data_IF_793142862785
#
_entry.id   IF_793142862785
#
_cell.length_a   1.000
_cell.length_b   1.000
_cell.length_c   1.000
_cell.angle_alpha   90.00
_cell.angle_beta   90.00
_cell.angle_gamma   90.00
#
_symmetry.space_group_name_H-M   'P 1'
#
loop_
_entity.id
_entity.type
_entity.pdbx_description
1 polymer ?
#
# COMPACT_ATOMS: atom_id res chain seq x y z
N UNK A 1 -16.86 26.54 0.80
CA UNK A 1 -15.32 26.61 1.47
C UNK A 1 -14.02 26.04 0.55
N UNK A 2 -13.68 27.05 0.03
CA UNK A 2 -12.35 26.50 -0.43
C UNK A 2 -10.97 26.30 -0.11
N UNK A 3 -11.58 25.56 1.28
CA UNK A 3 -9.58 25.13 1.90
C UNK A 3 -9.13 24.16 1.22
N UNK A 4 -9.38 23.78 -0.65
CA UNK A 4 -8.91 22.95 -1.27
C UNK A 4 -9.06 23.12 -2.21
N UNK A 5 -8.67 24.54 -2.73
CA UNK A 5 -8.44 25.04 -3.92
C UNK A 5 -6.95 24.54 -5.14
N UNK A 6 -7.39 23.63 -5.80
CA UNK A 6 -6.35 23.36 -6.86
C UNK A 6 -5.18 24.57 -7.31
N UNK A 7 -5.43 25.57 -7.39
CA UNK A 7 -5.15 26.55 -8.19
C UNK A 7 -3.76 27.78 -6.68
N UNK A 8 -3.70 27.13 -5.69
CA UNK A 8 -2.65 27.64 -4.99
C UNK A 8 -2.21 27.15 -3.95
N UNK A 9 -1.21 25.97 -4.89
CA UNK A 9 0.12 25.08 -4.58
C UNK A 9 0.09 25.27 -2.83
N UNK A 10 -0.71 24.74 -2.20
CA UNK A 10 -0.14 24.65 -0.56
C UNK A 10 0.44 23.38 -0.79
N UNK A 11 1.63 23.06 0.04
CA UNK A 11 2.31 21.41 -0.10
C UNK A 11 1.44 20.46 0.44
N UNK A 12 1.30 19.40 0.36
CA UNK A 12 0.36 17.96 0.97
C UNK A 12 0.45 18.56 2.48
N UNK A 13 2.01 18.58 3.00
CA UNK A 13 1.80 18.97 4.31
C UNK A 13 0.87 20.39 5.14
N UNK A 14 1.34 20.87 4.28
CA UNK A 14 0.32 22.30 4.69
C UNK A 14 -1.17 22.33 4.37
N UNK A 15 -1.62 21.38 3.52
CA UNK A 15 -2.89 20.99 3.90
C UNK A 15 -3.11 19.83 4.52
N UNK A 16 -2.59 19.11 4.81
CA UNK A 16 -2.55 18.19 6.08
C UNK A 16 -2.72 18.74 7.83
N UNK A 17 -1.97 19.98 7.24
CA UNK A 17 -1.67 20.39 9.38
C UNK A 17 -3.23 21.38 8.85
N UNK A 18 -3.06 22.24 7.92
CA UNK A 18 -4.84 22.73 7.67
C UNK A 18 -6.30 21.58 8.41
N UNK A 19 -5.97 20.38 7.74
CA UNK A 19 -7.18 19.55 8.08
C UNK A 19 -6.84 19.27 9.66
N UNK A 20 -5.47 19.21 10.17
CA UNK A 20 -5.35 18.96 11.60
C UNK A 20 -5.84 20.11 12.61
N UNK A 21 -6.08 21.18 11.91
CA UNK A 21 -6.15 22.81 13.10
C UNK A 21 -7.72 22.33 13.17
N UNK A 22 -8.38 22.63 11.90
CA UNK A 22 -9.85 22.24 12.10
C UNK A 22 -10.73 21.31 12.93
N UNK A 23 -9.92 19.95 12.93
CA UNK A 23 -10.16 18.77 14.07
C UNK A 23 -9.54 19.24 15.04
N UNK A 24 -8.88 19.67 15.75
CA UNK A 24 -8.62 20.46 16.91
C UNK A 24 -9.19 21.25 17.61
N UNK A 25 -9.90 22.58 16.32
CA UNK A 25 -10.80 23.52 17.00
C UNK A 25 -11.81 22.73 16.99
N UNK A 26 -12.40 22.26 16.22
CA UNK A 26 -13.65 20.89 16.93
C UNK A 26 -13.36 20.27 17.95
N UNK A 27 -12.46 19.72 18.80
CA UNK A 27 -12.31 19.10 19.40
C UNK A 27 -12.24 19.84 20.69
N UNK A 28 -11.45 20.85 20.19
CA UNK A 28 -11.57 22.07 21.53
C UNK A 28 -12.98 22.69 22.24
N UNK A 29 -13.88 22.63 20.96
CA UNK A 29 -15.11 23.29 21.31
C UNK A 29 -16.20 22.39 21.83
N UNK A 30 -16.11 21.02 21.13
CA UNK A 30 -16.64 20.01 21.67
C UNK A 30 -16.02 19.75 23.93
N UNK A 31 -15.10 19.28 23.65
CA UNK A 31 -14.39 19.39 24.92
C UNK A 31 -14.69 20.52 26.45
N UNK A 32 -14.59 21.88 25.44
CA UNK A 32 -14.98 23.44 26.53
C UNK A 32 -16.39 23.28 26.64
N UNK A 33 -17.24 22.85 25.48
CA UNK A 33 -18.85 22.92 26.23
C UNK A 33 -19.26 21.51 27.30
N UNK A 34 -18.95 20.72 26.51
CA UNK A 34 -18.87 19.57 27.48
C UNK A 34 -18.75 19.49 28.96
N UNK A 35 -17.31 19.66 29.39
CA UNK A 35 -16.72 20.05 30.66
C UNK A 35 -17.52 21.61 31.21
N UNK A 36 -17.76 22.60 30.62
CA UNK A 36 -18.21 23.58 31.39
C UNK A 36 -19.63 23.17 31.73
N UNK A 37 -20.55 22.88 30.62
CA UNK A 37 -21.70 21.91 30.95
C UNK A 37 -21.86 20.65 32.22
N UNK A 38 -21.39 20.05 32.06
CA UNK A 38 -20.77 19.09 33.24
C UNK A 38 -20.53 19.64 34.49
N UNK A 39 -19.39 20.74 34.57
CA UNK A 39 -19.20 21.05 35.80
C UNK A 39 -20.52 22.22 36.52
N UNK A 40 -20.65 22.72 35.42
CA UNK A 40 -22.20 23.73 36.40
C UNK A 40 -23.28 22.63 36.24
N UNK A 41 -23.62 21.85 35.83
CA UNK A 41 -24.66 20.62 36.12
C UNK A 41 -24.27 20.07 36.77
N UNK A 42 -23.22 19.62 37.33
CA UNK A 42 -22.72 18.40 38.44
C UNK A 42 -22.48 17.37 37.78
N UNK A 43 -23.14 17.25 36.43
CA UNK A 43 -22.70 15.40 35.86
C UNK A 43 -21.66 15.51 35.61
N UNK A 44 -20.84 14.53 36.20
CA UNK A 44 -19.48 13.99 36.06
C UNK A 44 -19.31 12.97 34.73
N UNK A 45 -20.16 12.34 34.57
CA UNK A 45 -20.10 11.59 33.08
C UNK A 45 -19.94 11.95 31.51
N UNK A 46 -21.00 13.80 31.83
CA UNK A 46 -20.41 14.82 30.77
C UNK A 46 -19.41 15.27 30.75
N UNK A 47 -18.80 15.90 31.92
CA UNK A 47 -17.45 16.35 32.25
C UNK A 47 -16.31 15.35 31.55
N UNK A 48 -16.55 13.99 32.06
CA UNK A 48 -15.71 13.40 31.25
C UNK A 48 -15.35 13.31 29.89
N UNK A 49 -16.88 12.92 29.36
CA UNK A 49 -16.98 12.90 28.28
C UNK A 49 -16.00 14.13 27.10
N UNK A 50 -16.22 15.45 27.97
CA UNK A 50 -15.40 16.28 27.40
C UNK A 50 -14.02 16.24 27.76
N UNK A 51 -13.45 15.30 28.53
CA UNK A 51 -11.94 15.19 28.97
C UNK A 51 -11.75 14.35 27.72
N UNK A 52 -12.48 13.48 27.33
CA UNK A 52 -11.89 12.94 26.46
C UNK A 52 -11.81 13.25 24.90
N UNK A 53 -12.29 14.38 24.64
CA UNK A 53 -12.29 15.34 23.32
C UNK A 53 -10.95 15.71 23.69
N UNK A 54 -10.74 16.40 24.93
CA UNK A 54 -9.16 17.33 24.70
C UNK A 54 -8.39 16.03 24.81
N UNK A 55 -8.05 15.12 25.12
CA UNK A 55 -7.42 13.79 24.97
C UNK A 55 -7.45 13.89 23.48
N UNK A 56 -8.49 13.62 22.84
CA UNK A 56 -8.44 13.84 21.15
C UNK A 56 -7.47 15.06 20.30
N UNK A 57 -7.60 15.64 21.05
CA UNK A 57 -6.21 17.11 20.56
C UNK A 57 -4.85 16.82 20.79
N UNK A 58 -4.77 15.85 21.38
CA UNK A 58 -3.40 14.98 21.64
C UNK A 58 -2.92 14.20 20.59
N UNK A 59 -3.91 13.59 19.92
CA UNK A 59 -4.05 12.60 19.09
C UNK A 59 -3.88 13.30 17.85
N UNK A 60 -4.40 14.35 17.89
CA UNK A 60 -4.88 15.74 16.77
C UNK A 60 -3.15 15.88 16.55
N UNK A 61 -2.59 16.27 17.42
CA UNK A 61 -1.08 17.08 17.48
C UNK A 61 -0.52 16.34 16.72
N UNK A 62 -0.30 14.57 17.53
CA UNK A 62 0.51 13.52 16.88
C UNK A 62 0.29 13.79 15.35
N UNK A 63 -0.68 13.47 14.70
CA UNK A 63 -1.28 13.65 13.19
C UNK A 63 -0.34 14.60 12.75
N UNK A 64 -0.46 15.77 13.25
CA UNK A 64 0.02 17.10 13.06
C UNK A 64 1.71 16.83 12.61
N UNK A 65 2.04 16.56 14.10
CA UNK A 65 3.52 16.47 13.84
C UNK A 65 4.55 15.23 12.82
N UNK A 66 3.33 14.29 12.87
CA UNK A 66 3.99 13.20 12.36
C UNK A 66 3.82 13.48 10.59
N UNK A 67 2.98 14.51 9.91
CA UNK A 67 3.16 15.25 8.47
C UNK A 67 3.94 16.48 7.99
N UNK A 68 4.55 16.60 9.23
CA UNK A 68 5.53 17.56 9.70
C UNK A 68 6.99 16.68 9.35
N UNK A 69 6.96 15.95 10.48
CA UNK A 69 8.29 14.98 10.42
C UNK A 69 8.66 14.21 8.86
N UNK A 70 7.47 13.89 8.45
CA UNK A 70 7.12 12.74 7.11
C UNK A 70 7.42 13.67 6.22
N UNK A 71 7.09 14.82 5.97
CA UNK A 71 7.88 15.65 5.18
C UNK A 71 9.31 16.12 4.78
N UNK A 72 10.56 16.00 5.88
CA UNK A 72 11.65 16.33 6.03
C UNK A 72 12.38 14.80 4.38
N UNK A 73 13.34 15.66 4.15
CA UNK A 73 14.01 15.18 3.19
C UNK A 73 14.75 14.26 3.40
N UNK A 74 15.10 13.16 2.70
CA UNK A 74 16.07 11.93 3.80
C UNK A 74 17.77 12.88 4.38
N UNK A 75 18.04 11.88 4.71
CA UNK A 75 19.41 12.28 5.78
C UNK A 75 20.27 11.03 6.37
N UNK A 76 21.58 11.11 7.08
CA UNK A 76 22.14 9.82 6.44
C UNK A 76 21.46 8.90 7.84
N UNK A 77 20.89 9.25 8.59
CA UNK A 77 19.83 8.08 9.35
C UNK A 77 18.62 7.43 8.55
N UNK A 78 18.27 7.97 8.02
CA UNK A 78 16.47 7.67 6.89
C UNK A 78 17.07 7.96 5.66
N UNK A 79 17.90 7.57 4.80
CA UNK A 79 18.35 7.42 3.01
C UNK A 79 17.24 7.78 2.18
N UNK A 80 15.85 6.57 2.89
CA UNK A 80 14.92 6.63 2.24
C UNK A 80 14.05 7.63 2.62
N UNK A 81 14.04 8.78 3.35
CA UNK A 81 13.09 9.44 3.79
C UNK A 81 12.20 8.98 5.05
N UNK A 82 11.32 10.40 5.91
CA UNK A 82 10.57 9.67 6.73
C UNK A 82 9.07 9.49 6.43
N UNK A 83 8.85 9.63 5.08
CA UNK A 83 7.69 9.43 4.66
C UNK A 83 6.67 8.06 5.54
N UNK A 84 6.78 6.96 5.92
CA UNK A 84 6.96 6.01 6.54
C UNK A 84 6.53 6.36 7.96
N UNK A 85 6.80 7.32 8.34
CA UNK A 85 5.84 7.83 9.62
C UNK A 85 4.61 7.75 9.62
N UNK A 86 4.22 8.13 8.18
CA UNK A 86 2.67 8.13 8.53
C UNK A 86 1.86 6.69 8.91
N UNK A 87 2.45 5.71 8.03
CA UNK A 87 2.12 4.51 8.25
C UNK A 87 1.83 3.80 9.81
N UNK A 88 3.15 4.58 10.19
CA UNK A 88 3.60 4.18 12.00
C UNK A 88 2.32 4.72 12.91
N UNK A 89 2.08 6.00 12.05
CA UNK A 89 0.83 6.78 12.95
C UNK A 89 -0.60 5.97 12.93
N UNK A 90 -0.92 5.33 11.69
CA UNK A 90 -1.92 4.92 11.12
C UNK A 90 -1.87 3.38 12.19
N UNK A 91 -0.63 3.14 12.40
CA UNK A 91 -0.67 1.60 13.04
C UNK A 91 -0.80 1.85 14.61
N UNK A 92 -0.30 3.11 15.33
CA UNK A 92 -0.44 3.53 16.30
C UNK A 92 -1.78 3.97 17.11
N UNK A 93 -2.62 4.56 16.08
CA UNK A 93 -3.79 4.60 15.92
C UNK A 93 -4.95 3.70 15.89
N UNK A 94 -4.56 2.75 15.52
CA UNK A 94 -5.17 1.62 14.88
C UNK A 94 -5.37 1.07 16.02
N UNK A 95 -4.08 0.80 17.20
CA UNK A 95 -4.07 -0.23 18.25
C UNK A 95 -4.41 1.03 19.61
N UNK A 96 -4.62 2.15 19.39
CA UNK A 96 -6.06 3.10 20.19
C UNK A 96 -7.46 2.74 19.71
N UNK A 97 -7.61 2.29 18.64
CA UNK A 97 -8.95 1.64 18.18
C UNK A 97 -9.68 0.69 18.73
N UNK A 98 -8.90 -0.15 18.59
CA UNK A 98 -8.91 -1.78 19.10
C UNK A 98 -8.78 -1.59 20.47
N UNK A 99 -8.07 -0.85 21.11
CA UNK A 99 -7.69 -0.69 22.78
C UNK A 99 -9.56 -0.28 23.10
N UNK A 100 -9.96 0.94 22.49
CA UNK A 100 -10.96 1.62 22.57
C UNK A 100 -12.35 0.59 22.51
N UNK A 101 -12.27 -0.65 21.70
CA UNK A 101 -13.09 -1.51 21.15
C UNK A 101 -13.24 -2.51 21.96
N UNK A 102 -11.87 -2.97 22.31
CA UNK A 102 -12.27 -4.46 23.81
C UNK A 102 -12.32 -3.53 25.19
N UNK A 103 -12.03 -2.38 25.59
CA UNK A 103 -12.79 -1.52 26.94
C UNK A 103 -13.89 -1.40 27.12
N UNK A 104 -14.64 -0.83 25.61
CA UNK A 104 -16.30 -0.80 25.25
C UNK A 104 -16.96 -2.36 25.44
N UNK A 105 -16.20 -3.14 24.71
CA UNK A 105 -17.24 -4.49 24.81
C UNK A 105 -16.81 -5.09 26.12
N UNK A 106 -15.95 -5.09 27.62
CA UNK A 106 -15.82 -5.24 28.39
C UNK A 106 -16.69 -4.98 29.16
N UNK A 107 -16.82 -3.36 29.35
CA UNK A 107 -17.67 -2.39 30.22
C UNK A 107 -19.15 -2.72 29.60
N UNK A 108 -19.70 -3.32 28.52
CA UNK A 108 -21.09 -3.54 28.26
C UNK A 108 -21.34 -4.66 28.24
N UNK A 109 -20.35 -5.52 28.47
CA UNK A 109 -20.54 -6.95 29.27
C UNK A 109 -20.95 -6.64 30.79
N UNK A 110 -19.66 -5.97 31.39
CA UNK A 110 -20.73 -5.28 33.03
C UNK A 110 -21.73 -4.89 32.68
N UNK A 111 -21.75 -4.25 32.22
CA UNK A 111 -23.44 -3.44 32.42
C UNK A 111 -24.69 -4.58 32.08
N UNK A 112 -24.16 -5.45 31.00
CA UNK A 112 -25.32 -6.63 30.72
C UNK A 112 -25.43 -7.69 32.00
N UNK A 113 -24.26 -7.91 33.21
CA UNK A 113 -24.49 -8.37 33.99
C UNK A 113 -24.96 -7.95 35.16
N UNK A 114 -25.17 -6.54 35.40
CA UNK A 114 -25.26 -5.28 36.43
C UNK A 114 -25.67 -4.33 35.63
N UNK A 115 -27.32 -4.41 35.45
CA UNK A 115 -27.66 -3.24 35.04
C UNK A 115 -27.96 -2.30 35.80
N UNK A 116 -27.28 -1.02 35.60
CA UNK A 116 -27.78 0.19 35.98
C UNK A 116 -28.72 1.09 35.13
N UNK A 117 -29.73 1.93 36.59
CA UNK A 117 -30.70 3.08 35.54
C UNK A 117 -30.09 4.34 35.19
N UNK A 118 -30.15 4.71 33.71
CA UNK A 118 -29.90 5.50 33.05
C UNK A 118 -30.78 6.73 33.64
N UNK A 119 -30.14 8.16 33.67
CA UNK A 119 -31.14 9.17 34.34
C UNK A 119 -30.66 10.16 32.55
N UNK A 120 -32.52 9.96 32.45
CA UNK A 120 -32.08 10.88 31.06
C UNK A 120 -32.85 12.00 31.64
N UNK A 121 -31.64 13.52 31.21
CA UNK A 121 -32.59 14.90 30.94
C UNK A 121 -32.51 15.15 29.25
N UNK A 122 -33.10 16.30 29.05
CA UNK A 122 -33.02 17.17 28.08
C UNK A 122 -31.67 17.75 27.95
N UNK A 123 -31.34 17.83 29.16
CA UNK A 123 -30.35 18.50 29.08
C UNK A 123 -28.71 17.45 28.50
N UNK A 124 -29.04 16.42 29.21
CA UNK A 124 -27.91 15.60 28.67
C UNK A 124 -28.21 14.98 27.11
N UNK A 125 -29.72 14.70 26.48
CA UNK A 125 -29.55 14.34 25.13
C UNK A 125 -29.21 15.40 24.31
N UNK A 126 -29.30 16.87 24.69
CA UNK A 126 -28.84 17.91 23.77
C UNK A 126 -27.07 17.90 23.41
N UNK A 127 -26.76 17.31 24.76
CA UNK A 127 -25.00 17.39 24.74
C UNK A 127 -24.65 16.20 23.68
N UNK A 128 -25.36 14.71 23.98
CA UNK A 128 -24.88 13.69 23.16
C UNK A 128 -24.93 14.20 21.71
N UNK A 129 -26.04 14.83 21.49
CA UNK A 129 -26.69 15.08 19.78
C UNK A 129 -25.70 16.38 19.64
N UNK A 130 -25.16 17.05 20.27
CA UNK A 130 -24.21 18.12 19.88
C UNK A 130 -22.96 17.22 19.67
N UNK A 131 -22.59 16.41 20.15
CA UNK A 131 -21.30 15.52 20.24
C UNK A 131 -21.06 14.72 19.32
N UNK A 132 -22.55 14.12 18.67
CA UNK A 132 -22.51 13.50 17.71
C UNK A 132 -22.37 13.90 15.87
N UNK A 133 -23.06 15.31 15.93
CA UNK A 133 -22.91 16.24 15.40
C UNK A 133 -21.47 16.76 15.04
N UNK A 134 -20.88 16.45 16.35
CA UNK A 134 -19.31 17.27 15.79
C UNK A 134 -18.36 16.23 15.41
N UNK A 135 -18.97 14.65 15.97
CA UNK A 135 -18.01 13.64 16.09
C UNK A 135 -18.05 13.21 14.40
N UNK A 136 -19.38 13.51 13.70
CA UNK A 136 -20.01 12.81 12.27
C UNK A 136 -19.27 13.82 11.50
N UNK A 137 -19.17 15.11 12.15
CA UNK A 137 -18.26 16.09 10.83
C UNK A 137 -17.17 15.78 10.68
N UNK A 138 -15.84 15.25 11.58
CA UNK A 138 -14.92 15.21 12.03
C UNK A 138 -14.79 13.65 11.18
N UNK A 139 -15.53 12.80 11.41
CA UNK A 139 -15.04 11.81 10.64
C UNK A 139 -15.54 11.46 9.09
N UNK A 140 -16.54 12.91 8.87
CA UNK A 140 -16.82 12.98 7.39
C UNK A 140 -15.50 13.60 6.24
N UNK A 141 -15.17 14.68 7.50
CA UNK A 141 -14.09 15.55 7.71
C UNK A 141 -12.45 14.67 7.23
N UNK A 142 -11.97 14.04 7.97
CA UNK A 142 -10.82 13.24 7.95
C UNK A 142 -11.12 12.32 6.58
N UNK A 143 -12.00 11.61 6.41
CA UNK A 143 -12.41 10.48 5.38
C UNK A 143 -12.01 11.63 4.04
N UNK A 144 -12.72 12.81 3.94
CA UNK A 144 -12.54 13.61 2.96
C UNK A 144 -10.94 13.96 2.69
N UNK A 145 -9.84 14.23 3.80
CA UNK A 145 -9.02 14.47 3.46
C UNK A 145 -8.37 13.30 3.04
N UNK A 146 -8.09 11.95 3.82
CA UNK A 146 -7.75 11.07 3.37
C UNK A 146 -8.17 10.58 2.09
N UNK A 147 -9.13 10.84 1.30
CA UNK A 147 -9.29 10.33 -0.44
C UNK A 147 -8.66 11.38 -0.59
N UNK A 148 -8.65 12.77 -0.62
CA UNK A 148 -7.40 14.07 -1.36
C UNK A 148 -5.91 13.68 -1.18
N UNK A 149 -5.42 13.63 0.11
CA UNK A 149 -4.01 13.63 0.37
C UNK A 149 -3.29 11.93 0.30
N UNK A 150 -3.98 11.13 -0.12
CA UNK A 150 -3.84 9.32 0.04
C UNK A 150 -2.72 9.02 1.22
N UNK A 151 -4.15 9.17 2.41
CA UNK A 151 -3.41 8.77 4.07
C UNK A 151 -4.00 8.34 4.89
N UNK A 152 -3.33 7.21 4.78
CA UNK A 152 -3.92 6.27 5.65
C UNK A 152 -3.78 7.05 7.30
N UNK A 153 -3.29 7.56 7.80
CA UNK A 153 -3.22 8.46 8.64
C UNK A 153 -5.19 9.17 8.72
N UNK A 154 -5.44 9.76 7.90
CA UNK A 154 -6.56 10.13 7.87
C UNK A 154 -7.83 9.58 7.91
N UNK A 155 -7.23 8.33 7.62
CA UNK A 155 -8.81 7.05 7.47
C UNK A 155 -8.50 6.57 8.53
N UNK A 156 -7.38 6.76 9.58
CA UNK A 156 -7.64 6.09 10.90
C UNK A 156 -8.34 6.86 11.71
N UNK A 157 -7.94 8.15 11.92
CA UNK A 157 -8.55 9.39 12.48
C UNK A 157 -10.25 9.33 12.41
N UNK A 158 -10.55 9.34 11.09
CA UNK A 158 -12.04 8.74 10.16
C UNK A 158 -12.60 8.20 11.09
N UNK A 159 -12.09 6.65 10.92
CA UNK A 159 -12.78 5.88 11.94
C UNK A 159 -12.69 5.50 13.27
N UNK A 160 -11.78 6.53 14.32
CA UNK A 160 -11.83 6.92 15.08
C UNK A 160 -13.06 7.86 15.46
N UNK A 161 -13.14 8.96 15.19
CA UNK A 161 -14.00 9.74 14.99
C UNK A 161 -15.24 9.33 14.37
N UNK A 162 -15.35 8.51 14.13
CA UNK A 162 -16.49 7.70 13.21
C UNK A 162 -17.07 6.36 14.77
N UNK A 163 -16.25 5.72 15.45
CA UNK A 163 -16.15 5.04 16.72
C UNK A 163 -16.79 5.84 17.82
N UNK A 164 -15.88 7.28 18.36
CA UNK A 164 -16.60 7.85 19.00
C UNK A 164 -18.31 8.05 18.59
N UNK A 165 -18.47 8.67 17.10
CA UNK A 165 -19.56 8.88 16.76
C UNK A 165 -21.15 8.01 17.15
N UNK A 166 -20.75 6.88 17.32
CA UNK A 166 -21.13 5.36 16.99
C UNK A 166 -21.41 5.07 18.85
N UNK A 167 -20.21 5.13 19.34
CA UNK A 167 -20.11 4.81 20.50
C UNK A 167 -22.05 5.86 21.12
N UNK A 168 -21.63 7.27 21.09
CA UNK A 168 -22.22 8.33 21.61
C UNK A 168 -23.93 7.90 21.04
N UNK A 169 -24.26 7.74 19.91
CA UNK A 169 -25.30 7.30 19.39
C UNK A 169 -26.31 5.80 20.23
N UNK A 170 -25.33 4.98 20.01
CA UNK A 170 -25.50 3.59 20.87
C UNK A 170 -26.07 4.52 22.40
N UNK A 171 -25.55 4.83 23.04
CA UNK A 171 -25.74 5.46 24.48
C UNK A 171 -26.96 6.26 24.27
N UNK A 172 -26.82 6.94 23.60
CA UNK A 172 -28.20 7.37 23.05
C UNK A 172 -29.43 7.35 23.06
N UNK A 173 -29.93 5.95 21.89
CA UNK A 173 -30.72 5.49 21.33
C UNK A 173 -31.01 4.30 22.88
N UNK A 174 -29.81 3.84 23.71
CA UNK A 174 -30.44 3.53 24.60
C UNK A 174 -30.96 3.65 25.82
N UNK A 175 -30.25 5.35 25.72
CA UNK A 175 -31.29 5.63 26.80
C UNK A 175 -32.75 6.53 26.60
N UNK A 176 -33.15 6.66 25.10
CA UNK A 176 -34.57 6.95 24.67
C UNK A 176 -35.10 5.43 24.79
N UNK A 177 -34.58 4.59 24.61
CA UNK A 177 -35.46 3.20 24.60
C UNK A 177 -35.66 2.84 25.93
N UNK A 178 -34.76 2.79 27.27
CA UNK A 178 -35.17 3.08 28.41
C UNK A 178 -36.36 3.69 29.43
N UNK A 179 -36.19 5.06 28.59
CA UNK A 179 -37.46 6.37 29.08
C UNK A 179 -38.41 6.26 28.12
N UNK A 180 -38.53 5.55 27.79
CA UNK A 180 -39.89 5.16 26.78
C UNK A 180 -40.82 4.13 26.87
N UNK A 181 -39.91 2.62 27.39
CA UNK A 181 -39.83 1.44 27.53
C UNK A 181 -39.39 0.64 28.26
N UNK A 182 -38.59 1.13 29.54
CA UNK A 182 -38.34 0.32 30.65
C UNK A 182 -37.38 -0.50 30.03
N UNK A 183 -36.74 -0.78 29.18
CA UNK A 183 -35.80 -1.66 28.79
C UNK A 183 -34.24 -1.25 28.98
N UNK A 184 -33.17 -1.66 29.64
CA UNK A 184 -32.02 -2.20 29.85
C UNK A 184 -31.51 -2.55 28.60
N UNK A 185 -31.23 -2.09 27.13
CA UNK A 185 -29.86 -2.63 26.77
C UNK A 185 -29.51 -2.17 26.32
N UNK A 186 -29.12 -0.98 26.91
CA UNK A 186 -27.24 -0.29 26.95
C UNK A 186 -25.92 -1.27 26.80
N UNK A 187 -25.69 -2.24 27.60
CA UNK A 187 -25.04 -2.99 27.00
C UNK A 187 -25.05 -3.58 26.19
N UNK A 188 -26.40 -4.22 25.61
CA UNK A 188 -26.43 -5.18 23.94
C UNK A 188 -26.26 -4.27 23.05
N UNK A 189 -25.80 -2.99 23.11
CA UNK A 189 -26.13 -2.00 22.11
C UNK A 189 -24.54 -1.46 22.08
N UNK A 190 -24.10 -1.69 23.10
CA UNK A 190 -22.63 -1.59 23.67
C UNK A 190 -21.70 -2.35 23.20
N UNK A 191 -22.11 -3.52 23.32
CA UNK A 191 -21.70 -4.97 22.93
C UNK A 191 -21.67 -5.39 21.17
N UNK A 192 -22.57 -4.73 20.70
CA UNK A 192 -22.54 -4.56 19.15
C UNK A 192 -22.07 -3.16 18.21
N UNK A 193 -21.49 -2.11 19.24
CA UNK A 193 -20.66 -1.16 18.77
C UNK A 193 -19.34 -1.85 18.56
N UNK A 194 -19.11 -2.20 20.06
CA UNK A 194 -17.94 -2.84 20.26
C UNK A 194 -17.25 -3.34 18.90
N UNK A 195 -18.35 -4.24 18.47
CA UNK A 195 -18.00 -5.35 17.72
C UNK A 195 -17.16 -4.73 16.50
N UNK A 196 -17.89 -3.58 16.34
CA UNK A 196 -17.85 -2.77 14.33
C UNK A 196 -16.64 -2.41 14.87
N UNK A 197 -16.37 -1.53 15.77
CA UNK A 197 -15.37 -1.00 16.41
C UNK A 197 -13.93 -1.80 16.35
N UNK A 198 -13.89 -2.96 16.52
CA UNK A 198 -13.35 -4.11 16.77
C UNK A 198 -12.63 -4.18 15.39
N UNK A 199 -13.55 -4.48 14.54
CA UNK A 199 -13.31 -5.13 13.13
C UNK A 199 -13.27 -3.70 12.26
N UNK A 200 -13.65 -2.57 12.17
CA UNK A 200 -13.00 -1.76 11.69
C UNK A 200 -11.47 -1.04 12.12
N UNK A 201 -11.27 -1.48 13.27
CA UNK A 201 -9.80 -1.25 13.43
C UNK A 201 -9.01 -2.29 13.41
N UNK A 202 -9.16 -3.49 13.37
CA UNK A 202 -8.33 -4.59 12.37
C UNK A 202 -7.98 -4.45 11.31
N UNK A 203 -9.39 -3.83 10.20
CA UNK A 203 -9.04 -3.54 8.79
C UNK A 203 -8.13 -2.46 8.66
N UNK A 204 -7.96 -1.56 9.31
CA UNK A 204 -7.10 -0.66 9.56
C UNK A 204 -5.27 -1.12 10.07
N UNK A 205 -5.15 -1.60 11.05
CA UNK A 205 -4.59 -2.63 11.58
C UNK A 205 -3.63 -2.70 10.12
N UNK A 206 -3.85 -4.08 9.99
CA UNK A 206 -4.04 -5.08 8.75
C UNK A 206 -3.39 -4.16 7.39
N UNK A 207 -4.14 -2.78 7.15
CA UNK A 207 -3.37 -2.28 6.17
C UNK A 207 -2.28 -1.46 6.16
N UNK A 208 -1.88 -0.57 7.39
CA UNK A 208 -1.05 0.47 8.02
C UNK A 208 -0.12 -1.21 7.95
N UNK A 209 0.00 -2.04 8.46
CA UNK A 209 0.99 -3.22 8.55
C UNK A 209 1.56 -4.13 7.07
N UNK A 210 0.82 -4.10 6.86
CA UNK A 210 0.82 -4.43 5.12
C UNK A 210 1.82 -2.83 4.13
N UNK A 211 1.29 -1.85 4.43
CA UNK A 211 2.11 -1.18 3.92
C UNK A 211 3.66 -0.64 4.51
N UNK A 212 3.88 -0.82 5.91
CA UNK A 212 5.37 -1.05 7.08
C UNK A 212 5.97 -2.16 6.08
N UNK A 213 5.44 -2.96 5.72
CA UNK A 213 6.23 -4.68 5.18
C UNK A 213 6.20 -4.39 3.47
N UNK A 214 5.48 -3.73 2.73
CA UNK A 214 5.60 -3.40 1.64
C UNK A 214 4.78 -4.11 0.09
N UNK A 215 3.50 -3.29 0.59
CA UNK A 215 2.20 -3.73 -0.12
C UNK A 215 3.12 -3.38 -1.73
N UNK A 216 2.13 -4.31 -2.56
CA UNK A 216 2.71 -3.69 -4.04
C UNK A 216 1.60 -2.41 -4.08
N UNK A 217 2.56 -2.09 -5.10
CA UNK A 217 1.65 -0.50 -5.25
C UNK A 217 0.66 -0.44 -5.88
N UNK A 218 -0.02 0.79 -5.98
CA UNK A 218 -1.11 0.95 -6.99
C UNK A 218 -1.19 0.27 -8.31
N UNK A 219 -1.99 -0.01 -8.62
CA UNK A 219 -1.89 -0.63 -10.11
C UNK A 219 -1.90 0.49 -11.18
N UNK A 220 -2.35 1.27 -11.22
CA UNK A 220 -2.04 2.74 -11.25
C UNK A 220 -0.59 3.05 -11.73
N UNK A 221 0.22 3.73 -10.83
CA UNK A 221 1.16 3.81 -10.26
C UNK A 221 2.10 2.89 -11.30
N UNK A 222 1.76 1.81 -11.07
CA UNK A 222 2.96 0.40 -11.43
C UNK A 222 2.70 0.69 -13.06
N UNK A 223 1.33 0.90 -13.59
CA UNK A 223 1.30 1.14 -14.88
C UNK A 223 1.80 1.96 -15.77
N UNK A 224 1.49 3.35 -14.96
CA UNK A 224 2.31 4.59 -15.66
C UNK A 224 4.17 4.45 -15.62
N UNK A 225 4.48 4.10 -14.73
CA UNK A 225 5.75 3.81 -14.32
C UNK A 225 5.75 2.80 -15.84
N UNK A 226 5.48 1.79 -15.64
CA UNK A 226 5.88 0.94 -17.04
C UNK A 226 5.73 1.62 -18.73
N UNK A 227 4.41 2.33 -18.77
CA UNK A 227 3.70 2.74 -20.05
C UNK A 227 5.26 4.06 -19.90
N UNK A 228 5.41 5.01 -19.16
CA UNK A 228 6.57 6.03 -19.33
C UNK A 228 8.52 5.23 -19.57
N UNK A 229 8.05 3.86 -18.69
CA UNK A 229 9.43 3.02 -19.56
C UNK A 229 9.68 3.21 -20.89
N UNK A 230 8.42 2.32 -21.46
CA UNK A 230 8.09 2.12 -22.91
C UNK A 230 7.95 2.87 -23.95
N UNK A 231 7.71 4.77 -23.05
CA UNK A 231 7.73 5.49 -24.50
C UNK A 231 9.08 6.16 -24.81
N UNK A 232 10.02 5.33 -23.99
CA UNK A 232 11.38 6.24 -23.90
C UNK A 232 12.36 5.96 -25.19
N UNK A 233 12.99 6.42 -25.94
CA UNK A 233 13.03 5.71 -27.48
C UNK A 233 14.62 5.33 -26.80
N UNK A 234 14.55 4.53 -27.77
CA UNK A 234 15.58 3.12 -27.73
C UNK A 234 15.13 2.01 -26.99
N UNK A 235 14.11 2.07 -26.12
CA UNK A 235 13.41 0.96 -25.20
C UNK A 235 12.50 0.23 -25.91
N UNK A 236 13.01 -1.11 -25.77
CA UNK A 236 12.30 -2.34 -26.74
C UNK A 236 11.10 -2.97 -25.61
N UNK A 237 11.38 -3.32 -24.75
CA UNK A 237 10.80 -3.87 -23.75
C UNK A 237 11.45 -3.52 -22.27
N UNK A 238 10.26 -3.78 -21.02
CA UNK A 238 10.42 -3.77 -19.28
C UNK A 238 9.89 -5.05 -18.82
N UNK A 239 10.76 -5.57 -17.88
CA UNK A 239 10.16 -6.73 -17.36
C UNK A 239 10.97 -6.70 -15.84
N UNK A 240 10.54 -7.46 -14.67
CA UNK A 240 10.94 -7.25 -13.09
C UNK A 240 10.96 -5.86 -13.26
N UNK A 241 9.70 -5.29 -13.02
CA UNK A 241 9.62 -3.82 -12.02
C UNK A 241 8.84 -4.40 -10.99
N UNK A 242 10.03 -3.70 -9.76
CA UNK A 242 9.43 -3.82 -8.56
C UNK A 242 9.84 -2.25 -8.03
N UNK A 243 8.39 -1.97 -7.35
CA UNK A 243 8.21 -0.93 -6.78
C UNK A 243 7.94 -0.62 -5.04
N UNK A 244 8.85 -0.40 -4.66
CA UNK A 244 9.18 0.17 -3.12
C UNK A 244 8.21 1.67 -2.56
N UNK A 245 7.32 1.21 -1.51
CA UNK A 245 6.85 2.45 -1.07
C UNK A 245 7.38 2.57 0.23
N UNK A 246 7.95 3.78 -0.09
CA UNK A 246 8.34 4.52 1.42
C UNK A 246 7.62 5.56 2.14
N UNK A 247 6.34 5.70 1.59
CA UNK A 247 5.43 6.59 2.29
C UNK A 247 4.95 7.39 0.82
N UNK A 248 3.99 8.21 0.81
CA UNK A 248 3.33 8.84 -0.04
C UNK A 248 3.98 10.15 -0.62
N UNK A 249 4.06 9.84 -1.90
CA UNK A 249 4.89 10.41 -2.46
C UNK A 249 6.77 10.55 -2.49
N UNK A 250 7.18 9.03 -2.12
CA UNK A 250 8.37 8.86 -1.81
C UNK A 250 8.64 7.05 -2.36
N UNK A 251 8.54 6.96 -4.03
CA UNK A 251 8.69 5.91 -4.41
C UNK A 251 10.10 5.26 -4.96
N UNK A 252 10.42 4.19 -4.37
CA UNK A 252 12.05 3.57 -5.38
C UNK A 252 11.49 2.61 -6.38
N UNK A 253 11.95 2.46 -7.68
CA UNK A 253 12.12 1.49 -8.38
C UNK A 253 12.95 1.04 -9.23
N UNK A 254 12.87 -0.39 -9.06
CA UNK A 254 14.20 -1.17 -10.10
C UNK A 254 13.40 -1.87 -11.13
N UNK A 255 14.05 -1.91 -12.46
CA UNK A 255 13.23 -2.38 -13.54
C UNK A 255 15.00 -2.94 -14.35
N UNK A 256 14.00 -4.06 -15.30
CA UNK A 256 14.99 -4.67 -16.36
C UNK A 256 14.48 -3.84 -17.72
N UNK A 257 15.30 -3.02 -18.47
CA UNK A 257 15.21 -2.51 -19.50
C UNK A 257 15.84 -3.23 -20.70
N UNK A 258 14.87 -3.56 -21.79
CA UNK A 258 15.43 -4.42 -23.02
C UNK A 258 16.40 -3.02 -24.24
N UNK A 259 17.24 -3.52 -24.31
CA UNK A 259 18.36 -2.18 -24.97
C UNK A 259 18.70 -2.87 -26.23
N UNK A 260 19.11 -1.72 -27.51
CA UNK A 260 19.76 -3.29 -28.88
C UNK A 260 21.06 -3.64 -28.04
N UNK A 261 21.38 -4.84 -28.65
CA UNK A 261 22.63 -5.38 -27.82
C UNK A 261 24.11 -4.63 -28.90
N UNK A 262 23.84 -4.13 -29.89
CA UNK A 262 24.81 -3.41 -30.24
C UNK A 262 25.16 -1.78 -29.80
N UNK A 263 24.75 -1.55 -28.78
CA UNK A 263 24.62 -0.10 -28.55
C UNK A 263 26.31 -0.67 -27.56
N UNK A 264 26.76 0.45 -27.61
CA UNK A 264 27.53 0.48 -26.68
C UNK A 264 27.91 0.50 -25.28
N UNK A 265 28.87 0.04 -24.45
CA UNK A 265 28.18 0.68 -22.72
C UNK A 265 28.10 2.08 -22.51
N UNK A 266 28.61 2.89 -23.30
CA UNK A 266 28.54 3.99 -22.72
C UNK A 266 27.32 4.80 -23.22
N UNK A 267 26.48 3.95 -24.85
CA UNK A 267 25.52 4.52 -25.70
C UNK A 267 23.91 4.09 -24.42
N UNK A 268 24.30 2.50 -23.82
CA UNK A 268 23.43 1.72 -23.03
C UNK A 268 23.14 2.87 -21.73
N UNK A 269 24.15 3.04 -20.78
CA UNK A 269 24.24 3.80 -19.97
C UNK A 269 23.14 5.40 -20.08
N UNK A 270 23.64 6.28 -21.17
CA UNK A 270 23.06 6.99 -21.47
C UNK A 270 21.38 6.76 -22.03
N UNK A 271 20.71 6.05 -22.37
CA UNK A 271 19.04 5.54 -22.28
C UNK A 271 19.31 5.74 -21.22
N UNK A 272 19.78 4.62 -20.00
CA UNK A 272 19.04 3.96 -19.10
C UNK A 272 19.14 5.08 -17.99
N UNK A 273 20.13 6.26 -18.57
CA UNK A 273 19.97 7.68 -17.21
C UNK A 273 18.51 8.42 -17.57
N UNK A 274 18.52 8.11 -19.00
CA UNK A 274 17.42 9.25 -19.74
C UNK A 274 16.03 8.53 -19.44
N UNK A 275 16.53 6.84 -18.85
CA UNK A 275 14.93 6.52 -18.16
C UNK A 275 14.53 6.82 -16.86
N UNK A 276 15.43 7.06 -16.13
CA UNK A 276 15.66 7.27 -14.96
C UNK A 276 15.02 9.07 -14.41
N UNK A 277 15.80 9.59 -15.14
CA UNK A 277 15.54 11.16 -15.19
C UNK A 277 14.16 11.08 -15.73
N UNK A 278 13.39 11.01 -16.62
CA UNK A 278 12.25 10.55 -17.78
C UNK A 278 10.98 10.24 -15.97
N UNK A 279 11.31 9.21 -15.45
CA UNK A 279 11.13 8.62 -14.20
C UNK A 279 10.72 9.78 -12.72
N UNK A 280 11.85 10.34 -12.57
CA UNK A 280 12.09 11.01 -12.05
C UNK A 280 11.13 12.67 -11.90
N UNK A 281 10.97 12.95 -13.16
CA UNK A 281 10.78 14.08 -13.42
C UNK A 281 9.10 14.41 -13.83
N UNK A 282 8.53 12.97 -14.29
CA UNK A 282 7.28 13.14 -14.60
C UNK A 282 6.38 12.83 -13.54
N UNK A 283 6.97 11.30 -12.95
CA UNK A 283 6.37 10.60 -11.59
C UNK A 283 7.00 10.95 -10.27
N UNK A 284 7.69 11.61 -10.44
CA UNK A 284 8.78 11.71 -8.91
C UNK A 284 8.91 10.35 -8.03
N UNK A 285 9.42 9.24 -9.43
CA UNK A 285 10.34 8.11 -9.03
C UNK A 285 11.31 7.95 -9.12
N UNK A 286 11.91 7.68 -7.98
CA UNK A 286 13.44 7.41 -8.28
C UNK A 286 13.94 5.49 -8.65
N UNK A 287 14.62 5.41 -9.77
CA UNK A 287 14.89 4.43 -10.60
C UNK A 287 16.04 3.79 -10.51
N UNK A 288 16.14 2.63 -10.40
CA UNK A 288 17.28 2.16 -10.71
C UNK A 288 17.33 1.20 -12.02
N UNK A 289 17.86 1.31 -13.24
CA UNK A 289 17.73 0.62 -14.43
C UNK A 289 19.16 -0.43 -14.58
N UNK A 290 18.41 -1.74 -14.86
CA UNK A 290 19.15 -2.83 -15.32
C UNK A 290 19.15 -2.87 -16.41
N UNK A 291 20.43 -2.87 -17.67
CA UNK A 291 19.95 -3.09 -19.21
C UNK A 291 20.46 -3.92 -19.92
N UNK A 292 19.39 -4.50 -19.71
CA UNK A 292 19.45 -6.08 -20.99
C UNK A 292 19.71 -5.77 -22.50
N UNK A 293 20.54 -6.72 -23.12
CA UNK A 293 20.50 -6.57 -24.09
C UNK A 293 19.43 -7.27 -24.94
N UNK A 294 19.09 -6.87 -26.11
CA UNK A 294 18.05 -7.58 -27.47
C UNK A 294 18.81 -7.37 -28.47
N UNK A 295 18.71 -8.75 -29.14
CA UNK A 295 19.10 -8.37 -30.38
C UNK A 295 18.27 -8.04 -31.51
N UNK A 296 18.31 -6.81 -31.64
CA UNK A 296 16.57 -6.06 -32.61
C UNK A 296 17.81 -5.77 -33.94
N UNK A 297 19.17 -5.89 -33.65
CA UNK A 297 19.28 -5.69 -35.06
C UNK A 297 20.50 -7.07 -35.88
N UNK A 298 20.37 -8.48 -35.08
CA UNK A 298 20.90 -9.76 -35.41
C UNK A 298 19.92 -10.40 -36.10
N UNK A 299 19.72 -10.75 -37.26
CA UNK A 299 19.24 -11.77 -38.24
C UNK A 299 19.27 -13.14 -37.50
N UNK A 300 20.15 -13.68 -37.07
CA UNK A 300 20.66 -14.96 -36.44
C UNK A 300 19.52 -14.92 -35.02
N UNK A 301 20.35 -14.12 -34.37
CA UNK A 301 19.21 -14.32 -32.75
C UNK A 301 17.59 -13.85 -33.07
N UNK A 302 17.71 -13.01 -33.85
CA UNK A 302 15.91 -12.98 -33.86
C UNK A 302 15.33 -14.50 -34.95
N UNK A 303 15.92 -15.22 -34.98
CA UNK A 303 15.78 -16.26 -35.93
C UNK A 303 15.51 -17.77 -34.65
N UNK A 304 16.42 -17.26 -33.67
CA UNK A 304 16.50 -18.71 -32.50
C UNK A 304 15.47 -17.98 -31.28
N UNK A 305 15.12 -16.39 -31.81
CA UNK A 305 13.79 -15.93 -30.83
C UNK A 305 12.29 -16.63 -31.60
N UNK A 306 12.42 -16.04 -32.87
CA UNK A 306 11.05 -16.95 -33.35
C UNK A 306 10.87 -18.48 -32.85
N UNK A 307 12.21 -19.28 -32.82
CA UNK A 307 12.07 -20.75 -33.03
C UNK A 307 11.48 -20.58 -31.11
N UNK A 308 11.94 -20.05 -30.47
CA UNK A 308 11.27 -20.15 -28.56
C UNK A 308 10.19 -19.68 -28.85
N UNK A 309 9.47 -18.69 -29.63
CA UNK A 309 8.02 -18.29 -29.55
C UNK A 309 7.09 -19.25 -30.22
N UNK A 310 7.98 -19.99 -31.30
CA UNK A 310 7.24 -21.03 -31.38
C UNK A 310 7.19 -22.07 -30.85
N UNK A 311 8.25 -22.75 -30.34
CA UNK A 311 8.10 -23.89 -29.01
C UNK A 311 7.09 -23.05 -27.97
N UNK A 312 7.25 -22.33 -27.76
CA UNK A 312 6.04 -21.73 -26.30
C UNK A 312 4.93 -21.67 -26.91
N UNK A 313 4.35 -21.09 -28.16
CA UNK A 313 2.95 -21.50 -28.85
C UNK A 313 2.71 -22.80 -28.75
N UNK A 314 3.40 -24.22 -29.36
CA UNK A 314 3.09 -24.95 -29.80
C UNK A 314 3.13 -25.94 -28.35
N UNK A 315 3.80 -25.47 -27.22
CA UNK A 315 3.38 -26.13 -26.03
C UNK A 315 2.23 -26.17 -25.55
N UNK A 316 1.48 -25.03 -25.24
CA UNK A 316 0.05 -24.93 -25.73
C UNK A 316 0.17 -24.07 -23.90
N UNK A 317 1.73 -23.42 -22.94
CA UNK A 317 1.90 -23.21 -21.92
C UNK A 317 1.49 -21.68 -22.09
N UNK A 318 0.42 -21.17 -21.34
CA UNK A 318 0.56 -19.77 -20.80
C UNK A 318 1.67 -18.63 -20.47
N UNK A 319 3.14 -18.71 -21.01
CA UNK A 319 4.41 -18.19 -21.13
C UNK A 319 4.63 -16.92 -21.64
N UNK A 320 5.23 -16.23 -21.09
CA UNK A 320 6.34 -14.89 -21.72
C UNK A 320 7.66 -15.41 -21.47
N UNK A 321 8.39 -14.87 -21.97
CA UNK A 321 10.00 -15.26 -21.76
C UNK A 321 10.25 -13.70 -21.55
N UNK A 322 11.84 -14.09 -21.95
CA UNK A 322 12.80 -12.43 -21.12
C UNK A 322 13.79 -13.06 -20.77
N UNK A 323 15.29 -11.53 -20.87
CA UNK A 323 16.50 -12.56 -20.47
C UNK A 323 17.04 -13.60 -21.79
N UNK A 324 16.61 -13.31 -23.15
CA UNK A 324 17.05 -13.85 -24.17
C UNK A 324 18.50 -13.88 -24.30
N UNK A 325 19.26 -14.94 -24.87
CA UNK A 325 20.40 -14.96 -25.20
C UNK A 325 20.47 -16.10 -25.98
N UNK A 326 21.47 -15.78 -26.99
CA UNK A 326 21.63 -17.05 -27.74
C UNK A 326 23.37 -17.13 -28.37
N UNK A 327 24.06 -17.92 -28.12
CA UNK A 327 25.34 -18.25 -28.56
C UNK A 327 25.44 -19.79 -29.45
N UNK A 328 26.24 -19.27 -30.66
CA UNK A 328 26.63 -20.21 -31.26
C UNK A 328 28.08 -20.89 -30.82
N UNK A 329 28.26 -21.94 -30.67
CA UNK A 329 29.47 -23.02 -30.07
C UNK A 329 30.06 -24.24 -31.24
N UNK A 330 30.42 -24.20 -32.16
CA UNK A 330 31.04 -25.20 -32.85
C UNK A 330 29.66 -25.65 -33.44
N UNK A 331 29.06 -26.84 -33.42
CA UNK A 331 28.07 -27.38 -33.90
C UNK A 331 26.46 -27.18 -33.12
N UNK A 332 26.86 -26.39 -31.95
CA UNK A 332 26.00 -26.99 -30.58
C UNK A 332 25.41 -24.76 -31.03
N UNK A 333 24.11 -24.60 -30.40
CA UNK A 333 23.43 -23.07 -30.10
C UNK A 333 22.96 -23.86 -28.55
N UNK A 334 23.94 -22.76 -27.96
CA UNK A 334 23.71 -22.23 -27.06
C UNK A 334 21.65 -21.13 -26.53
N UNK A 335 21.16 -21.41 -25.92
CA UNK A 335 20.23 -20.25 -25.52
C UNK A 335 20.03 -20.79 -24.34
N UNK A 336 19.99 -19.21 -23.38
CA UNK A 336 19.32 -19.20 -22.37
C UNK A 336 18.33 -18.12 -22.04
N UNK A 337 17.64 -18.48 -21.11
CA UNK A 337 15.99 -17.27 -21.19
C UNK A 337 15.45 -17.60 -20.08
N UNK A 338 14.68 -16.75 -19.48
CA UNK A 338 13.48 -16.89 -18.47
C UNK A 338 12.39 -16.73 -18.97
N UNK A 339 11.60 -17.67 -18.21
CA UNK A 339 10.12 -17.46 -18.28
C UNK A 339 8.91 -17.35 -17.50
N UNK A 340 8.18 -16.33 -17.81
CA UNK A 340 7.38 -15.95 -16.43
C UNK A 340 6.03 -16.88 -17.02
N UNK A 341 5.25 -16.94 -16.23
CA UNK A 341 3.86 -17.31 -15.91
C UNK A 341 3.23 -16.20 -16.57
N UNK A 342 2.26 -16.55 -17.55
CA UNK A 342 0.87 -15.86 -17.55
C UNK A 342 -0.36 -16.27 -16.86
N UNK A 343 -0.65 -16.36 -15.32
CA UNK A 343 -2.27 -16.62 -14.86
C UNK A 343 -1.35 -18.42 -14.40
N UNK A 344 -2.50 -18.40 -13.22
CA UNK A 344 -2.69 -19.89 -12.53
C UNK A 344 -2.19 -20.71 -13.41
N UNK A 345 -0.68 -21.56 -13.60
CA UNK A 345 -0.48 -22.69 -14.05
C UNK A 345 -0.16 -23.62 -13.10
N UNK A 346 -0.59 -24.88 -13.19
CA UNK A 346 -0.25 -26.00 -11.84
C UNK A 346 0.80 -27.19 -12.35
N UNK A 347 1.44 -26.62 -13.64
CA UNK A 347 2.34 -27.62 -14.08
C UNK A 347 3.89 -27.15 -12.88
N UNK A 348 4.53 -27.71 -12.78
CA UNK A 348 6.05 -27.84 -12.18
C UNK A 348 6.74 -27.34 -13.21
N UNK A 349 8.10 -26.67 -12.36
CA UNK A 349 9.27 -25.95 -13.23
C UNK A 349 9.65 -26.93 -14.48
N UNK A 350 9.66 -28.08 -13.54
CA UNK A 350 10.62 -29.17 -14.51
C UNK A 350 9.78 -29.62 -15.17
N UNK A 351 8.31 -29.55 -15.33
CA UNK A 351 7.26 -30.11 -16.44
C UNK A 351 7.40 -28.88 -17.17
N UNK A 352 7.30 -27.73 -17.28
CA UNK A 352 7.80 -26.41 -18.11
C UNK A 352 8.94 -26.64 -19.02
N UNK A 353 10.27 -26.94 -18.07
CA UNK A 353 11.68 -27.06 -18.87
C UNK A 353 11.38 -28.25 -19.99
N UNK A 354 10.95 -29.50 -19.40
CA UNK A 354 10.40 -30.35 -20.21
C UNK A 354 9.72 -30.65 -21.41
N UNK A 355 8.75 -29.39 -21.31
CA UNK A 355 7.43 -29.14 -22.31
C UNK A 355 8.77 -28.39 -23.87
N UNK A 356 8.76 -27.27 -23.06
CA UNK A 356 10.00 -26.38 -23.96
C UNK A 356 11.29 -26.93 -24.60
N UNK A 357 12.01 -27.86 -23.79
CA UNK A 357 12.70 -28.57 -24.47
C UNK A 357 12.39 -29.80 -25.49
N UNK A 358 11.74 -30.31 -25.18
CA UNK A 358 11.07 -30.93 -26.82
C UNK A 358 10.80 -30.39 -27.82
N UNK A 359 9.91 -28.85 -27.27
CA UNK A 359 9.74 -28.41 -28.38
C UNK A 359 10.27 -27.51 -29.86
N UNK A 360 11.63 -26.89 -28.87
CA UNK A 360 12.91 -26.38 -29.02
C UNK A 360 13.51 -27.24 -29.66
N UNK A 361 13.56 -28.76 -29.59
CA UNK A 361 14.90 -29.74 -30.11
C UNK A 361 14.62 -30.31 -31.30
N UNK A 362 12.77 -30.45 -31.16
CA UNK A 362 11.95 -31.11 -32.62
C UNK A 362 12.26 -29.38 -33.61
N UNK A 363 13.06 -28.62 -33.26
CA UNK A 363 12.75 -27.55 -34.33
C UNK A 363 14.00 -27.83 -34.86
N UNK A 364 15.57 -27.73 -34.21
CA UNK A 364 16.55 -27.87 -33.99
C UNK A 364 17.14 -28.57 -32.82
N UNK A 365 18.18 -29.86 -33.29
CA UNK A 365 18.47 -30.94 -32.25
C UNK A 365 19.80 -30.13 -31.61
N UNK A 366 20.29 -29.21 -32.19
CA UNK A 366 21.61 -28.63 -32.04
C UNK A 366 21.45 -27.31 -30.60
N UNK A 367 20.17 -27.54 -30.28
CA UNK A 367 19.76 -26.28 -29.22
C UNK A 367 20.34 -27.00 -27.76
N UNK A 368 21.09 -25.86 -27.23
CA UNK A 368 21.75 -26.64 -25.68
C UNK A 368 20.70 -25.26 -24.98
N UNK A 369 19.73 -25.91 -23.89
CA UNK A 369 18.82 -25.00 -23.35
C UNK A 369 18.87 -25.06 -22.03
N UNK A 370 19.22 -23.31 -21.49
CA UNK A 370 19.54 -23.00 -20.27
C UNK A 370 18.14 -22.19 -19.74
N UNK A 371 17.33 -22.64 -19.12
CA UNK A 371 16.05 -22.05 -19.13
C UNK A 371 15.35 -21.84 -16.89
N UNK A 372 15.29 -20.72 -17.14
CA UNK A 372 14.38 -20.14 -15.38
C UNK A 372 13.17 -20.15 -15.73
N UNK A 373 12.74 -20.63 -14.63
CA UNK A 373 11.14 -20.09 -14.42
C UNK A 373 10.57 -19.09 -13.34
N UNK A 374 10.23 -18.31 -13.92
CA UNK A 374 9.76 -17.17 -12.99
C UNK A 374 8.21 -17.32 -12.51
N UNK A 375 8.07 -17.52 -11.31
CA UNK A 375 6.68 -17.75 -10.83
C UNK A 375 5.97 -16.56 -9.71
N UNK A 376 7.39 -15.86 -9.22
CA UNK A 376 7.07 -14.62 -8.55
C UNK A 376 8.24 -13.90 -8.40
N UNK A 377 8.26 -12.46 -8.37
CA UNK A 377 9.73 -11.51 -8.45
C UNK A 377 10.69 -11.81 -7.68
N UNK A 378 11.24 -13.28 -7.24
CA UNK A 378 12.14 -13.87 -6.55
C UNK A 378 12.24 -15.51 -7.10
N UNK A 379 13.49 -15.48 -7.01
CA UNK A 379 14.58 -16.45 -7.67
C UNK A 379 13.67 -17.62 -8.39
N UNK A 380 13.75 -17.84 -9.74
CA UNK A 380 13.27 -19.58 -10.45
C UNK A 380 14.54 -19.88 -9.86
N UNK A 381 14.60 -21.15 -10.19
CA UNK A 381 15.60 -22.49 -9.99
C UNK A 381 15.79 -22.26 -11.87
N UNK A 382 17.17 -22.73 -11.83
CA UNK A 382 18.36 -22.48 -13.13
C UNK A 382 17.85 -24.04 -13.60
N UNK A 383 17.86 -24.27 -14.63
CA UNK A 383 17.32 -25.62 -15.25
C UNK A 383 17.90 -25.70 -16.82
N UNK A 384 18.94 -26.76 -16.93
CA UNK A 384 20.01 -27.05 -18.05
C UNK A 384 21.20 -27.22 -17.50
N UNK A 385 21.92 -27.39 -18.17
CA UNK A 385 23.96 -26.79 -17.58
C UNK A 385 23.97 -25.65 -17.88
N UNK A 386 24.38 -25.54 -16.46
CA UNK A 386 24.91 -24.07 -16.38
C UNK A 386 26.02 -23.60 -17.59
N UNK A 387 26.50 -22.22 -18.20
CA UNK A 387 27.59 -21.71 -18.79
C UNK A 387 28.75 -22.24 -17.94
N UNK A 388 28.63 -21.86 -16.69
CA UNK A 388 30.38 -21.93 -16.09
C UNK A 388 29.92 -23.59 -16.01
N UNK A 389 29.68 -24.52 -16.29
CA UNK A 389 30.00 -26.00 -15.94
C UNK A 389 30.46 -26.85 -17.54
N UNK A 390 30.28 -25.56 -18.40
CA UNK A 390 30.93 -26.09 -19.78
C UNK A 390 32.02 -25.46 -19.88
N UNK A 391 32.57 -24.54 -19.14
CA UNK A 391 33.71 -23.89 -19.09
C UNK A 391 34.84 -24.89 -18.07
N UNK A 392 34.17 -25.85 -17.34
CA UNK A 392 35.25 -26.33 -16.16
C UNK A 392 35.61 -28.23 -17.24
N UNK A 393 34.72 -28.42 -17.82
CA UNK A 393 34.53 -29.46 -18.63
C UNK A 393 35.73 -29.40 -19.69
N UNK A 394 36.16 -28.16 -20.63
CA UNK A 394 37.09 -27.81 -21.37
C UNK A 394 38.36 -27.94 -20.83
N UNK A 395 38.65 -27.52 -19.64
CA UNK A 395 39.97 -27.72 -19.21
C UNK A 395 40.93 -28.60 -18.87
N UNK A 396 40.06 -29.94 -19.18
CA UNK A 396 40.07 -31.19 -17.95
C UNK A 396 40.32 -32.53 -19.13
N UNK A 397 40.46 -31.74 -20.97
CA UNK A 397 41.13 -33.01 -21.62
C UNK A 397 42.08 -32.09 -22.38
#
# INVERSE_FOLDING_TARGET
>A
MQIFSTDGKASRTQQAILVGLVGLAVNFVLGGVKVFIGWQSGFLSVMGDGFNNITDMGSVLLLMMTFYYAAKPSDSEHPFGHGRLEYINSTVMAAVILYVGITLGSESIEKILHPEDTHFTPLVAGILVFGLIGKLFLAWWYKRASQRLSSDSFLAYSADSLSDMLSTAGVLVATLVEYFFGWHIDGVMGVIMSLFILWTGYGIMKQAVNDILGSTPDAELYKEIKDTILQCPGVYGVHDLIVHDYGPENHFATAHVELDSDLSLVESHELAENVMTTLREKLKVQATIHADPKAVSNPKEGEYQRDLEAAIYRSGLPLSYHDFFAEEQGDTIHISFEVQLKGACRKTDREIYQALQKELLSIDPHYHIEMMVDRNFISGKVYGESREDLFDKGEKN
#
